data_IF_052624576538
#
_entry.id   IF_052624576538
#
_cell.length_a   1.000
_cell.length_b   1.000
_cell.length_c   1.000
_cell.angle_alpha   90.00
_cell.angle_beta   90.00
_cell.angle_gamma   90.00
#
_symmetry.space_group_name_H-M   'P 1'
#
loop_
_entity.id
_entity.type
_entity.pdbx_description
1 polymer ?
#
# COMPACT_ATOMS: atom_id res chain seq x y z
N UNK A 1 -6.67 20.04 -8.92
CA UNK A 1 -5.74 19.68 -8.01
C UNK A 1 -6.74 19.06 -7.00
N UNK A 2 -8.23 19.76 -7.28
CA UNK A 2 -9.55 19.31 -6.40
C UNK A 2 -10.15 18.29 -6.75
N UNK A 3 -10.01 17.77 -7.92
CA UNK A 3 -10.66 16.80 -8.65
C UNK A 3 -10.11 15.27 -8.01
N UNK A 4 -8.86 15.32 -7.92
CA UNK A 4 -8.44 13.90 -7.54
C UNK A 4 -9.12 13.86 -6.44
N UNK A 5 -8.86 14.15 -5.30
CA UNK A 5 -9.60 13.57 -4.11
C UNK A 5 -10.79 13.86 -3.79
N UNK A 6 -12.09 14.07 -4.64
CA UNK A 6 -13.09 14.04 -5.19
C UNK A 6 -13.68 12.79 -6.12
N UNK A 7 -12.73 12.47 -6.88
CA UNK A 7 -12.77 10.89 -7.98
C UNK A 7 -12.50 9.82 -6.71
N UNK A 8 -11.61 10.17 -5.82
CA UNK A 8 -11.23 9.18 -5.07
C UNK A 8 -12.31 8.83 -4.05
N UNK A 9 -12.48 9.74 -3.68
CA UNK A 9 -14.05 9.72 -2.60
C UNK A 9 -14.70 9.29 -3.06
N UNK A 10 -15.24 9.89 -4.25
CA UNK A 10 -16.97 9.23 -4.74
C UNK A 10 -16.44 7.34 -5.64
N UNK A 11 -15.18 7.20 -5.46
CA UNK A 11 -14.88 5.92 -5.89
C UNK A 11 -15.01 4.91 -4.85
N UNK A 12 -14.20 5.25 -3.71
CA UNK A 12 -14.42 4.84 -2.42
C UNK A 12 -15.53 4.09 -1.98
N UNK A 13 -16.78 5.37 -2.69
CA UNK A 13 -18.17 5.18 -1.84
C UNK A 13 -18.66 4.34 -2.39
N UNK A 14 -18.51 4.30 -3.89
CA UNK A 14 -19.26 3.30 -5.18
C UNK A 14 -18.84 2.13 -4.56
N UNK A 15 -17.58 1.47 -4.37
CA UNK A 15 -17.08 0.60 -4.16
C UNK A 15 -17.54 -0.27 -2.58
N UNK A 16 -17.52 1.40 -1.83
CA UNK A 16 -18.62 0.60 -0.25
C UNK A 16 -19.79 0.08 -0.82
N UNK A 17 -20.83 0.72 -1.36
CA UNK A 17 -22.16 0.27 -1.90
C UNK A 17 -22.37 -0.86 -2.46
N UNK A 18 -20.94 -1.87 -3.22
CA UNK A 18 -21.32 -2.16 -3.91
C UNK A 18 -21.04 -3.73 -2.95
N UNK A 19 -20.14 -3.39 -2.63
CA UNK A 19 -19.39 -4.79 -1.43
C UNK A 19 -20.03 -4.83 -0.74
N UNK A 20 -21.46 -3.72 -0.37
CA UNK A 20 -22.19 -3.88 0.91
C UNK A 20 -21.45 -3.49 2.17
N UNK A 21 -22.15 -2.81 3.10
CA UNK A 21 -21.28 -2.43 4.39
C UNK A 21 -21.36 -3.40 5.45
N UNK A 22 -22.11 -4.74 5.86
CA UNK A 22 -22.20 -5.44 6.71
C UNK A 22 -21.09 -6.17 6.79
N UNK A 23 -20.18 -6.09 5.01
CA UNK A 23 -19.34 -7.61 4.88
C UNK A 23 -18.00 -6.74 5.30
N UNK A 24 -18.17 -5.23 4.75
CA UNK A 24 -16.86 -4.75 5.14
C UNK A 24 -16.98 -4.53 6.58
N UNK A 25 -17.54 -3.85 7.16
CA UNK A 25 -17.48 -4.18 8.99
C UNK A 25 -16.81 -5.44 9.77
N UNK A 26 -17.81 -6.91 8.76
CA UNK A 26 -17.25 -7.97 9.41
C UNK A 26 -15.37 -8.34 9.29
N UNK A 27 -15.14 -7.69 7.81
CA UNK A 27 -13.69 -8.17 7.53
C UNK A 27 -13.18 -7.12 8.45
N UNK A 28 -13.85 -5.87 8.82
CA UNK A 28 -12.65 -4.89 9.86
C UNK A 28 -12.67 -5.41 11.49
N UNK A 29 -14.08 -5.83 11.58
CA UNK A 29 -13.85 -6.84 12.87
C UNK A 29 -12.96 -7.51 13.07
N UNK A 30 -12.18 -8.24 12.12
CA UNK A 30 -10.97 -9.20 12.44
C UNK A 30 -10.12 -8.36 12.77
N UNK A 31 -9.95 -7.02 13.28
CA UNK A 31 -8.74 -6.77 13.56
C UNK A 31 -9.03 -6.25 14.67
N UNK A 32 -9.94 -6.62 15.38
CA UNK A 32 -10.54 -6.55 17.17
C UNK A 32 -10.09 -8.33 17.50
N UNK A 33 -9.93 -9.22 16.67
CA UNK A 33 -9.37 -10.57 17.07
C UNK A 33 -8.28 -10.72 17.28
N UNK A 34 -7.61 -11.17 18.89
CA UNK A 34 -6.33 -11.07 18.76
C UNK A 34 -5.81 -12.09 18.21
N UNK A 35 -6.46 -13.79 17.63
CA UNK A 35 -5.76 -14.34 16.95
C UNK A 35 -5.36 -14.10 15.68
N UNK A 36 -6.10 -12.61 14.52
CA UNK A 36 -5.91 -12.66 13.36
C UNK A 36 -4.00 -11.98 13.83
N UNK A 37 -3.87 -11.23 14.80
CA UNK A 37 -2.98 -10.47 15.17
C UNK A 37 -1.37 -11.83 15.28
N UNK A 38 -0.96 -12.47 13.92
CA UNK A 38 0.15 -13.36 13.72
C UNK A 38 1.04 -11.88 13.81
N UNK A 39 2.74 -12.80 13.30
CA UNK A 39 3.53 -12.26 13.23
C UNK A 39 3.44 -11.48 11.95
N UNK A 40 2.99 -12.43 10.75
CA UNK A 40 2.62 -12.36 9.42
C UNK A 40 1.62 -11.09 9.22
N UNK A 41 0.68 -10.94 9.78
CA UNK A 41 -0.65 -9.98 9.92
C UNK A 41 0.11 -8.48 10.36
N UNK A 42 0.96 -8.69 11.45
CA UNK A 42 1.08 -7.05 12.08
C UNK A 42 2.51 -6.79 10.78
N UNK A 43 3.20 -7.17 10.20
CA UNK A 43 4.25 -7.18 9.63
C UNK A 43 3.40 -6.60 7.82
N UNK A 44 2.10 -7.01 7.93
CA UNK A 44 1.64 -6.76 6.23
C UNK A 44 1.16 -5.23 6.61
N UNK A 45 0.20 -5.40 7.68
CA UNK A 45 -0.81 -4.64 8.21
C UNK A 45 -0.05 -3.20 8.17
N UNK A 46 1.24 -3.19 8.95
CA UNK A 46 2.43 -1.79 8.90
C UNK A 46 2.88 -1.32 7.84
N UNK A 47 3.23 -2.73 7.35
CA UNK A 47 3.52 -2.06 5.40
C UNK A 47 2.50 -1.50 4.93
N UNK A 48 1.65 -2.21 4.74
CA UNK A 48 0.71 -1.15 3.72
C UNK A 48 0.11 0.07 4.35
N UNK A 49 0.49 0.35 5.87
CA UNK A 49 -0.06 1.73 6.45
C UNK A 49 0.95 2.72 5.85
N UNK A 50 2.54 1.89 6.28
CA UNK A 50 3.60 3.10 5.61
C UNK A 50 3.61 3.05 4.22
N UNK A 51 3.17 2.38 3.58
CA UNK A 51 3.18 2.59 1.78
C UNK A 51 1.92 3.26 1.89
N UNK A 52 0.46 3.11 2.28
CA UNK A 52 -0.07 4.38 2.25
C UNK A 52 0.28 5.56 2.71
N UNK A 53 0.98 6.04 3.64
CA UNK A 53 1.44 7.37 3.98
C UNK A 53 1.72 7.81 2.64
N UNK A 54 2.69 7.08 2.18
CA UNK A 54 3.87 7.37 0.88
C UNK A 54 2.62 7.93 -0.17
N UNK A 55 1.63 6.99 -0.78
CA UNK A 55 0.74 6.69 -1.87
C UNK A 55 -0.12 7.96 -1.81
N UNK A 56 -0.37 8.36 -0.41
CA UNK A 56 -1.67 9.01 -0.19
C UNK A 56 -2.12 10.34 -0.54
N UNK A 57 -0.53 11.16 0.11
CA UNK A 57 -0.23 11.94 -0.72
C UNK A 57 0.22 12.64 -1.90
N UNK A 58 1.22 11.91 -2.65
CA UNK A 58 1.65 11.75 -3.91
C UNK A 58 0.17 11.76 -4.60
N UNK A 59 -0.76 11.13 -4.35
CA UNK A 59 -1.87 11.21 -5.38
C UNK A 59 -3.07 12.24 -4.91
N UNK A 60 -3.14 12.60 -3.67
CA UNK A 60 -4.27 13.48 -3.44
C UNK A 60 -3.47 14.62 -3.49
N UNK A 61 -2.10 15.30 -3.17
CA UNK A 61 -1.65 16.81 -3.22
C UNK A 61 -0.86 16.74 -3.96
N UNK A 62 -0.11 16.07 -5.00
CA UNK A 62 0.82 15.48 -5.75
C UNK A 62 2.35 15.89 -4.79
N UNK A 63 2.20 15.38 -3.81
CA UNK A 63 3.44 15.72 -3.31
C UNK A 63 4.34 14.48 -3.63
N UNK A 64 5.78 14.51 -3.98
CA UNK A 64 6.26 13.18 -4.47
C UNK A 64 8.01 13.91 -3.91
N UNK A 65 8.38 12.64 -3.18
CA UNK A 65 9.92 12.89 -2.28
C UNK A 65 10.44 11.76 -2.76
N UNK A 66 11.29 11.70 -3.95
CA UNK A 66 12.10 10.86 -3.89
C UNK A 66 12.61 9.49 -3.04
N UNK A 67 13.19 10.26 -1.93
CA UNK A 67 13.46 9.76 -0.73
C UNK A 67 12.45 8.64 -0.34
N UNK A 68 11.32 8.98 -0.42
CA UNK A 68 9.97 7.95 0.40
C UNK A 68 10.36 6.42 -0.73
N UNK A 69 10.91 6.51 -2.00
CA UNK A 69 10.38 5.36 -1.97
C UNK A 69 11.68 4.19 -1.60
N UNK A 70 12.44 4.69 -0.78
CA UNK A 70 13.42 3.35 0.07
C UNK A 70 12.52 3.30 1.09
N UNK A 71 11.16 3.94 1.57
CA UNK A 71 10.12 3.20 2.51
C UNK A 71 9.44 2.39 1.64
N UNK A 72 9.35 2.61 0.63
CA UNK A 72 8.51 1.61 -0.62
C UNK A 72 9.19 0.60 -0.74
N UNK A 73 10.56 0.52 -0.94
CA UNK A 73 11.29 -0.82 -1.39
C UNK A 73 11.29 -1.90 0.24
N UNK A 74 11.10 -0.88 1.32
CA UNK A 74 11.12 -1.88 2.61
C UNK A 74 10.04 -2.27 2.57
N UNK A 75 8.77 -2.67 2.91
CA UNK A 75 7.31 -2.47 2.99
C UNK A 75 7.35 -3.34 1.42
N UNK A 76 7.58 -2.98 0.37
CA UNK A 76 7.26 -3.69 -1.00
C UNK A 76 8.04 -5.55 -0.35
N UNK A 77 9.09 -5.38 -0.06
CA UNK A 77 10.12 -6.61 1.17
C UNK A 77 9.57 -7.43 1.48
N UNK A 78 8.93 -6.58 2.53
CA UNK A 78 8.29 -7.15 3.84
C UNK A 78 6.53 -7.58 3.34
N UNK A 79 5.99 -7.50 2.66
CA UNK A 79 4.48 -7.71 1.73
C UNK A 79 5.31 -8.81 1.32
N UNK A 80 6.36 -9.12 0.22
CA UNK A 80 6.27 -10.17 -0.28
C UNK A 80 6.73 -11.80 0.50
N UNK A 81 7.52 -10.97 1.87
CA UNK A 81 8.12 -11.84 2.64
C UNK A 81 6.48 -12.81 3.04
N UNK A 82 5.35 -11.67 3.84
CA UNK A 82 4.47 -12.05 4.11
C UNK A 82 3.42 -13.05 2.93
N UNK A 83 3.33 -12.18 1.92
CA UNK A 83 2.38 -13.36 0.73
C UNK A 83 2.81 -14.38 0.76
N UNK A 84 4.64 -14.41 0.69
CA UNK A 84 5.17 -15.75 0.46
C UNK A 84 4.44 -16.86 1.16
N UNK A 85 4.60 -16.47 3.14
CA UNK A 85 4.16 -17.29 3.81
C UNK A 85 2.74 -17.24 3.73
N UNK A 86 1.82 -16.70 3.36
CA UNK A 86 0.19 -16.65 3.05
C UNK A 86 -0.13 -17.42 1.47
N UNK A 87 1.05 -17.52 0.89
CA UNK A 87 0.98 -18.05 -0.33
C UNK A 87 -0.07 -17.37 -1.27
N UNK A 88 0.36 -16.06 -1.54
CA UNK A 88 -0.63 -15.29 -1.81
C UNK A 88 0.30 -14.42 -3.40
N UNK A 89 0.25 -15.12 -4.36
CA UNK A 89 1.00 -15.15 -5.79
C UNK A 89 0.83 -13.53 -6.43
N UNK A 90 -0.28 -12.96 -6.13
CA UNK A 90 -0.91 -11.70 -6.98
C UNK A 90 -0.12 -10.60 -6.32
N UNK A 91 -0.20 -11.04 -4.88
CA UNK A 91 0.00 -9.97 -3.79
C UNK A 91 1.92 -9.62 -4.45
N UNK A 92 2.48 -11.09 -4.41
CA UNK A 92 4.15 -10.95 -4.58
C UNK A 92 4.10 -10.41 -6.07
N UNK A 93 3.53 -10.93 -6.63
CA UNK A 93 3.78 -10.28 -8.38
C UNK A 93 3.35 -8.57 -8.36
N UNK A 94 2.79 -8.20 -7.67
CA UNK A 94 2.39 -6.25 -6.99
C UNK A 94 3.73 -5.92 -6.44
N UNK A 95 4.04 -6.43 -5.29
CA UNK A 95 5.12 -5.45 -4.53
C UNK A 95 6.19 -5.78 -5.96
N UNK A 96 6.23 -6.65 -6.53
CA UNK A 96 8.03 -6.55 -7.41
C UNK A 96 7.98 -5.61 -8.27
N UNK A 97 6.49 -5.41 -8.56
CA UNK A 97 6.65 -3.90 -9.72
C UNK A 97 6.88 -3.16 -9.22
N UNK A 98 6.14 -3.03 -7.55
CA UNK A 98 6.35 -1.65 -7.04
C UNK A 98 8.06 -1.47 -6.43
N UNK A 99 8.59 -2.48 -6.53
CA UNK A 99 10.06 -2.44 -6.03
C UNK A 99 11.08 -1.85 -7.29
N UNK A 100 10.39 -2.54 -8.32
CA UNK A 100 10.47 -1.72 -9.74
C UNK A 100 10.69 -0.41 -10.00
N UNK A 101 9.47 -0.22 -9.56
CA UNK A 101 9.04 1.33 -10.34
C UNK A 101 9.94 2.41 -9.13
N UNK A 102 10.15 2.01 -7.44
CA UNK A 102 10.79 2.64 -6.87
C UNK A 102 12.25 2.62 -6.96
N UNK A 103 12.98 1.87 -7.52
CA UNK A 103 14.21 1.72 -7.49
C UNK A 103 14.24 2.55 -9.16
N UNK A 104 13.67 2.61 -9.89
CA UNK A 104 13.92 3.38 -11.28
C UNK A 104 13.54 4.84 -10.83
N UNK A 105 12.97 5.05 -9.87
CA UNK A 105 12.36 6.94 -9.45
C UNK A 105 13.91 6.97 -9.12
N UNK A 106 14.41 6.43 -7.68
CA UNK A 106 15.56 6.37 -6.88
C UNK A 106 16.91 6.46 -8.15
N UNK A 107 17.28 5.72 -8.49
CA UNK A 107 18.18 5.33 -9.09
C UNK A 107 18.40 6.57 -10.28
N UNK A 108 16.99 7.25 -11.34
CA UNK A 108 16.78 8.55 -11.64
C UNK A 108 17.29 9.55 -10.78
N UNK A 109 16.85 9.63 -10.01
CA UNK A 109 17.66 10.59 -9.17
C UNK A 109 18.48 11.00 -8.52
N UNK A 110 19.03 9.77 -8.26
CA UNK A 110 20.47 9.56 -7.88
C UNK A 110 21.62 10.31 -9.11
N UNK A 111 21.13 9.76 -10.10
CA UNK A 111 22.16 9.83 -11.11
C UNK A 111 21.87 11.51 -11.42
N UNK A 112 21.21 12.30 -11.33
CA UNK A 112 21.35 13.34 -11.37
C UNK A 112 22.15 14.21 -10.62
N UNK A 113 22.76 13.71 -9.64
CA UNK A 113 23.80 14.10 -8.49
C UNK A 113 24.87 13.66 -9.04
N UNK A 114 24.70 12.75 -9.94
CA UNK A 114 26.13 12.22 -10.45
C UNK A 114 26.65 12.77 -11.28
#
# INVERSE_FOLDING_TARGET
MMIYPIVFIVYLAIMYIIVGHILILNKFQMYLNRDYWTNYNIIEFASWMAKAIIIIPGLVFGIELWYMHFITLITSSLLIWASMKKSLPTLILFNSIWICISLTIILKHLAKWL
#
